data_IF_056718113434
#
_entry.id   IF_056718113434
#
_cell.length_a   1.000
_cell.length_b   1.000
_cell.length_c   1.000
_cell.angle_alpha   90.00
_cell.angle_beta   90.00
_cell.angle_gamma   90.00
#
_symmetry.space_group_name_H-M   'P 1'
#
loop_
_entity.id
_entity.type
_entity.pdbx_description
1 polymer ?
#
# COMPACT_ATOMS: atom_id res chain seq x y z
N UNK A 1 -15.18 -6.01 -8.14
CA UNK A 1 -13.82 -6.35 -8.73
C UNK A 1 -13.67 -7.25 -9.62
N UNK A 2 -12.73 -7.56 -10.53
CA UNK A 2 -12.76 -8.78 -11.65
C UNK A 2 -11.32 -9.01 -11.28
N UNK A 3 -10.34 -9.90 -10.97
CA UNK A 3 -9.06 -10.46 -10.91
C UNK A 3 -9.17 -11.02 -12.15
N UNK A 4 -7.29 -10.99 -12.31
CA UNK A 4 -6.57 -12.17 -13.34
C UNK A 4 -5.70 -12.32 -12.67
N UNK A 5 -5.30 -13.58 -12.85
CA UNK A 5 -4.18 -14.60 -12.40
C UNK A 5 -3.12 -14.84 -14.04
N UNK A 6 -2.01 -13.93 -12.97
CA UNK A 6 -0.66 -14.21 -14.04
C UNK A 6 -0.09 -15.08 -13.45
N UNK A 7 0.57 -16.08 -14.58
CA UNK A 7 1.44 -17.10 -14.73
C UNK A 7 2.83 -16.38 -14.76
N UNK A 8 3.64 -16.63 -13.97
CA UNK A 8 5.38 -16.14 -14.30
C UNK A 8 6.14 -17.05 -14.25
N UNK A 9 7.14 -16.96 -14.32
CA UNK A 9 9.03 -17.62 -14.53
C UNK A 9 10.28 -16.82 -14.30
N UNK A 10 11.28 -17.83 -13.69
CA UNK A 10 12.37 -16.95 -13.08
C UNK A 10 11.98 -16.57 -11.88
N UNK A 11 13.17 -15.80 -11.51
CA UNK A 11 13.81 -15.01 -10.33
C UNK A 11 14.69 -13.53 -10.45
N UNK A 12 14.53 -12.95 -9.78
CA UNK A 12 15.22 -11.81 -9.66
C UNK A 12 15.39 -11.01 -10.98
N UNK A 13 16.50 -10.96 -11.28
CA UNK A 13 16.81 -10.93 -12.83
C UNK A 13 16.79 -11.52 -14.08
N UNK A 14 15.64 -12.36 -14.08
CA UNK A 14 15.06 -12.86 -14.92
C UNK A 14 13.50 -13.17 -15.05
N UNK A 15 12.86 -12.65 -14.07
CA UNK A 15 11.70 -12.72 -13.62
C UNK A 15 10.56 -12.32 -14.68
N UNK A 16 9.61 -12.67 -15.20
CA UNK A 16 8.88 -12.39 -16.56
C UNK A 16 7.37 -12.77 -16.19
N UNK A 17 6.42 -11.99 -16.86
CA UNK A 17 4.88 -12.76 -16.37
C UNK A 17 4.83 -13.18 -18.34
N UNK A 18 4.37 -14.59 -18.24
CA UNK A 18 3.99 -15.51 -19.15
C UNK A 18 2.85 -15.31 -19.76
N UNK A 19 1.87 -15.30 -19.16
CA UNK A 19 0.55 -15.35 -19.16
C UNK A 19 -0.54 -14.81 -18.11
N UNK A 20 -1.78 -14.09 -18.78
CA UNK A 20 -2.31 -13.74 -17.76
C UNK A 20 -3.96 -14.36 -18.56
N UNK A 21 -4.80 -14.58 -17.20
CA UNK A 21 -5.92 -15.64 -17.18
C UNK A 21 -6.98 -14.69 -16.29
N UNK A 22 -8.39 -15.05 -16.64
CA UNK A 22 -9.43 -14.46 -16.17
C UNK A 22 -10.16 -15.51 -14.87
N UNK A 23 -9.41 -16.65 -14.73
CA UNK A 23 -9.93 -17.85 -13.68
C UNK A 23 -8.48 -18.55 -13.39
N UNK A 24 -8.14 -19.16 -12.23
CA UNK A 24 -7.38 -19.51 -11.66
C UNK A 24 -7.29 -21.12 -12.33
N UNK A 25 -8.01 -21.40 -12.38
CA UNK A 25 -8.45 -22.80 -13.03
C UNK A 25 -7.36 -22.67 -14.32
N UNK A 26 -7.88 -21.82 -15.63
CA UNK A 26 -6.88 -21.92 -16.60
C UNK A 26 -5.78 -21.66 -16.71
N UNK A 27 -5.49 -20.94 -15.90
CA UNK A 27 -3.82 -20.79 -15.31
C UNK A 27 -3.19 -22.12 -14.48
N UNK A 28 -3.91 -22.77 -14.41
CA UNK A 28 -3.08 -23.57 -13.68
C UNK A 28 -2.92 -24.88 -14.70
N UNK A 29 -3.89 -24.77 -15.30
CA UNK A 29 -3.91 -26.10 -16.43
C UNK A 29 -3.11 -25.60 -17.25
N UNK A 30 -2.51 -24.33 -17.94
CA UNK A 30 -1.78 -23.62 -18.38
C UNK A 30 -0.49 -24.45 -17.82
N UNK A 31 -0.05 -24.12 -16.64
CA UNK A 31 1.41 -24.55 -15.73
C UNK A 31 1.55 -25.82 -15.71
N UNK A 32 0.16 -26.93 -15.72
CA UNK A 32 0.41 -28.22 -16.19
C UNK A 32 0.42 -28.83 -16.98
N UNK A 33 0.17 -28.48 -18.19
CA UNK A 33 0.75 -28.94 -19.50
C UNK A 33 2.30 -28.95 -19.78
N UNK A 34 2.80 -28.24 -18.62
CA UNK A 34 4.09 -28.06 -19.29
C UNK A 34 5.29 -28.30 -17.50
N UNK A 35 4.98 -29.16 -17.03
CA UNK A 35 5.27 -30.12 -15.34
C UNK A 35 6.98 -29.58 -15.23
N UNK A 36 7.65 -29.62 -16.09
CA UNK A 36 9.15 -29.49 -16.18
C UNK A 36 9.43 -27.88 -16.05
N UNK A 37 8.50 -27.07 -16.41
CA UNK A 37 8.50 -25.49 -17.15
C UNK A 37 9.23 -25.36 -15.48
N UNK A 38 10.17 -23.62 -15.47
CA UNK A 38 10.52 -22.49 -14.49
C UNK A 38 9.63 -22.19 -13.96
N UNK A 39 8.03 -22.10 -13.98
CA UNK A 39 6.56 -21.88 -13.94
C UNK A 39 6.33 -21.30 -12.17
N UNK A 40 6.64 -19.96 -11.38
CA UNK A 40 6.60 -20.05 -10.06
C UNK A 40 4.97 -20.11 -9.97
N UNK A 41 4.52 -20.10 -8.91
CA UNK A 41 3.06 -19.99 -8.04
C UNK A 41 2.33 -19.16 -9.52
N UNK A 42 1.06 -19.10 -9.48
CA UNK A 42 0.18 -18.18 -9.81
C UNK A 42 -0.18 -16.57 -8.97
N UNK A 43 -0.02 -15.88 -9.34
CA UNK A 43 -0.12 -14.38 -8.79
C UNK A 43 -1.49 -13.89 -9.09
N UNK A 44 -1.56 -13.54 -8.31
CA UNK A 44 -3.36 -12.82 -8.68
C UNK A 44 -3.54 -10.80 -8.14
N UNK A 45 -4.12 -10.72 -9.23
CA UNK A 45 -4.41 -9.20 -9.28
C UNK A 45 -5.51 -8.57 -9.51
N UNK A 46 -5.83 -7.56 -9.06
CA UNK A 46 -7.17 -6.88 -9.89
C UNK A 46 -7.05 -6.26 -11.08
N UNK A 47 -7.86 -6.60 -11.92
CA UNK A 47 -7.81 -6.22 -12.99
C UNK A 47 -8.52 -4.74 -13.30
N UNK A 48 -8.03 -3.75 -13.64
CA UNK A 48 -8.35 -2.09 -13.43
C UNK A 48 -8.48 -1.55 -12.40
N UNK A 49 -7.45 -1.42 -11.50
CA UNK A 49 -7.39 -1.19 -9.77
C UNK A 49 -8.21 0.39 -9.88
N UNK A 50 -9.19 0.54 -9.06
CA UNK A 50 -9.47 1.63 -8.58
C UNK A 50 -8.53 2.54 -8.42
N UNK A 51 -7.10 2.88 -7.89
CA UNK A 51 -5.98 3.26 -8.11
C UNK A 51 -5.85 4.07 -10.04
N UNK A 52 -6.28 3.63 -10.63
CA UNK A 52 -6.27 4.56 -11.95
C UNK A 52 -6.87 5.19 -12.18
N UNK A 53 -8.49 4.93 -11.96
CA UNK A 53 -9.09 6.10 -11.70
C UNK A 53 -8.91 6.94 -11.08
N UNK A 54 -8.27 6.78 -9.42
CA UNK A 54 -7.90 7.92 -9.03
C UNK A 54 -6.84 8.64 -9.44
N UNK A 55 -5.91 8.26 -10.11
CA UNK A 55 -4.99 8.96 -10.67
C UNK A 55 -5.31 10.48 -12.33
N UNK A 56 -5.90 9.37 -12.86
CA UNK A 56 -6.94 9.96 -13.89
C UNK A 56 -7.84 11.13 -13.73
N UNK A 57 -8.16 11.08 -11.80
CA UNK A 57 -9.01 12.23 -11.71
C UNK A 57 -8.21 13.09 -10.77
N UNK A 58 -6.88 13.10 -11.16
CA UNK A 58 -5.86 13.99 -10.22
C UNK A 58 -5.76 13.74 -9.10
N UNK A 59 -5.53 12.75 -8.62
CA UNK A 59 -5.65 12.19 -7.11
C UNK A 59 -3.88 11.95 -7.00
N UNK A 60 -3.15 12.60 -6.03
CA UNK A 60 -1.68 12.32 -5.66
C UNK A 60 -1.62 11.27 -4.10
N UNK A 61 -0.61 10.65 -4.14
CA UNK A 61 -0.69 9.67 -2.98
C UNK A 61 0.27 10.59 -2.07
N UNK A 62 -0.25 10.60 -0.82
CA UNK A 62 0.26 11.32 0.21
C UNK A 62 0.45 10.60 1.42
N UNK A 63 1.99 11.10 2.22
CA UNK A 63 2.67 10.59 3.38
C UNK A 63 1.79 11.82 4.27
N UNK A 64 1.48 11.35 5.67
CA UNK A 64 1.27 12.14 6.28
C UNK A 64 1.77 11.28 8.10
N UNK A 65 2.29 12.29 8.70
CA UNK A 65 2.96 11.48 9.57
C UNK A 65 2.38 12.90 11.05
N UNK A 66 1.52 12.45 11.54
CA UNK A 66 0.52 13.05 12.56
C UNK A 66 0.57 12.56 14.18
N UNK A 67 0.76 13.52 15.05
CA UNK A 67 0.82 13.49 16.32
C UNK A 67 -0.52 13.31 17.33
N UNK A 68 -0.46 12.11 18.56
CA UNK A 68 -2.06 11.92 18.82
C UNK A 68 -3.17 13.10 18.92
N UNK A 69 -2.30 14.07 19.52
CA UNK A 69 -3.25 15.36 19.71
C UNK A 69 -4.07 16.31 18.22
N UNK A 70 -3.33 15.65 17.37
CA UNK A 70 -3.81 15.81 15.63
C UNK A 70 -2.58 16.93 15.20
N UNK A 71 -1.86 17.37 15.85
CA UNK A 71 -0.67 18.03 15.22
C UNK A 71 0.23 17.25 14.23
N UNK A 72 0.72 18.05 12.89
CA UNK A 72 0.71 17.08 11.94
C UNK A 72 2.95 16.98 12.11
N UNK A 73 3.47 16.59 12.10
CA UNK A 73 4.67 16.93 11.85
C UNK A 73 5.43 16.40 10.33
N UNK A 74 5.13 15.69 9.46
CA UNK A 74 5.28 15.87 7.96
C UNK A 74 3.85 15.75 7.62
N UNK A 75 4.40 16.73 6.32
CA UNK A 75 3.65 16.19 4.86
C UNK A 75 3.91 16.28 3.59
N UNK A 76 4.02 15.08 3.07
CA UNK A 76 4.97 14.83 1.76
C UNK A 76 3.81 14.45 0.72
N UNK A 77 3.71 14.72 -0.40
CA UNK A 77 3.26 13.98 -2.02
C UNK A 77 4.67 13.27 -2.15
N UNK A 78 3.86 11.70 -2.10
CA UNK A 78 5.04 10.80 -2.51
C UNK A 78 5.41 10.97 -4.21
N UNK A 79 6.55 10.72 -4.73
CA UNK A 79 6.65 10.55 -6.43
C UNK A 79 7.06 9.11 -6.83
N UNK A 80 5.57 9.22 -7.72
CA UNK A 80 5.30 7.98 -8.10
C UNK A 80 6.00 7.29 -9.20
N UNK A 81 7.34 8.04 -9.35
CA UNK A 81 8.55 7.63 -10.37
C UNK A 81 9.08 6.50 -9.04
N UNK A 82 9.13 6.41 -7.75
CA UNK A 82 10.14 5.62 -7.17
C UNK A 82 9.14 4.67 -6.26
N UNK A 83 8.11 4.60 -6.12
CA UNK A 83 6.84 4.20 -5.35
C UNK A 83 5.63 3.70 -6.04
N UNK A 84 5.47 2.64 -5.65
CA UNK A 84 4.10 1.92 -6.50
C UNK A 84 2.71 2.97 -5.95
N UNK A 85 1.84 2.52 -6.73
CA UNK A 85 0.45 3.64 -6.34
C UNK A 85 -0.58 2.95 -5.51
N UNK A 86 -0.04 1.60 -4.93
CA UNK A 86 -0.74 0.56 -4.28
C UNK A 86 -0.39 0.89 -2.70
N UNK A 87 0.43 1.36 -2.12
CA UNK A 87 0.78 1.72 -0.42
C UNK A 87 0.03 2.16 0.66
N UNK A 88 -0.96 2.60 0.31
CA UNK A 88 -2.29 3.08 1.11
C UNK A 88 -2.18 2.12 2.90
N UNK A 89 -2.62 2.94 3.61
CA UNK A 89 -2.40 2.48 5.05
C UNK A 89 -2.25 3.46 5.96
N UNK A 90 -2.67 3.03 7.34
CA UNK A 90 -2.31 3.83 8.43
C UNK A 90 -1.60 2.54 9.45
N UNK A 91 -0.45 3.59 9.89
CA UNK A 91 -0.34 2.75 11.01
C UNK A 91 0.39 3.41 12.02
N UNK A 92 0.32 3.10 13.48
CA UNK A 92 0.82 4.11 14.36
C UNK A 92 2.84 3.43 14.70
N UNK A 93 3.40 4.38 14.60
CA UNK A 93 4.90 4.49 14.72
C UNK A 93 5.10 4.22 16.29
N UNK A 94 5.16 3.39 17.05
CA UNK A 94 5.42 3.25 18.34
C UNK A 94 7.10 3.13 18.78
N UNK A 95 7.53 4.54 18.57
CA UNK A 95 8.63 5.26 18.67
C UNK A 95 9.06 5.30 19.78
N UNK A 96 8.32 5.33 20.93
CA UNK A 96 8.25 5.03 22.45
C UNK A 96 8.83 3.61 23.05
N UNK A 97 8.68 2.59 22.05
CA UNK A 97 9.10 1.09 22.28
C UNK A 97 10.38 1.08 21.75
N UNK A 98 10.84 2.28 20.38
CA UNK A 98 12.21 1.76 19.68
C UNK A 98 13.45 2.02 20.96
N UNK A 99 14.12 1.17 20.49
CA UNK A 99 15.30 1.13 21.24
C UNK A 99 16.34 2.51 20.72
N UNK A 100 16.17 2.72 19.47
CA UNK A 100 17.06 4.29 19.20
C UNK A 100 16.23 5.52 19.63
N UNK A 101 14.82 5.59 20.82
CA UNK A 101 14.33 6.48 20.85
C UNK A 101 13.79 6.53 22.14
N UNK A 102 14.69 5.64 23.17
CA UNK A 102 14.48 5.82 24.50
C UNK A 102 15.31 6.33 24.86
N UNK A 103 14.25 7.48 26.24
CA UNK A 103 14.95 8.51 26.65
C UNK A 103 15.07 9.56 26.16
N UNK A 104 14.64 9.86 24.72
CA UNK A 104 14.59 10.86 23.83
C UNK A 104 13.58 11.92 23.55
N UNK A 105 12.41 11.32 24.67
CA UNK A 105 10.96 11.99 24.79
C UNK A 105 9.97 12.23 23.35
N UNK A 106 10.54 10.96 22.42
CA UNK A 106 10.10 11.22 21.05
C UNK A 106 8.73 10.26 20.78
N UNK A 107 7.69 11.18 20.79
CA UNK A 107 6.03 10.52 20.99
C UNK A 107 5.94 9.39 19.80
N UNK A 108 4.98 8.70 19.94
CA UNK A 108 4.90 7.68 18.97
C UNK A 108 4.19 8.16 18.17
N UNK A 109 3.51 7.93 16.83
CA UNK A 109 3.14 9.00 15.39
C UNK A 109 2.61 8.00 14.81
N UNK A 110 1.19 8.63 14.02
CA UNK A 110 0.53 7.95 13.25
C UNK A 110 1.47 8.18 11.79
N UNK A 111 1.54 7.49 11.23
CA UNK A 111 2.01 6.96 9.60
C UNK A 111 0.80 6.98 8.55
N UNK A 112 0.92 7.68 7.98
CA UNK A 112 -0.61 7.58 6.96
C UNK A 112 0.07 7.92 5.15
N UNK A 113 -0.48 6.84 4.56
CA UNK A 113 -0.15 6.91 3.15
C UNK A 113 -1.70 7.15 2.79
N UNK A 114 -2.47 7.79 1.99
CA UNK A 114 -3.58 8.32 1.38
C UNK A 114 -3.85 8.93 0.29
N UNK A 115 -4.53 8.51 -0.66
CA UNK A 115 -5.00 9.51 -1.46
C UNK A 115 -5.76 10.70 -1.87
N UNK A 116 -5.30 11.91 -1.98
CA UNK A 116 -5.48 13.06 -2.03
C UNK A 116 -5.73 14.14 -2.86
N UNK A 117 -6.24 15.05 -2.98
CA UNK A 117 -6.23 16.11 -4.74
C UNK A 117 -5.28 17.37 -3.78
N UNK A 118 -5.00 17.44 -2.55
CA UNK A 118 -4.25 18.55 -1.70
C UNK A 118 -3.74 17.77 -0.58
N UNK A 119 -2.58 19.05 -0.29
CA UNK A 119 -2.19 18.51 1.13
C UNK A 119 -3.53 18.34 2.82
N UNK A 120 -4.03 19.43 2.26
CA UNK A 120 -5.40 20.18 3.43
C UNK A 120 -6.18 18.95 3.21
N UNK A 121 -6.12 18.40 2.07
CA UNK A 121 -7.39 17.16 2.36
C UNK A 121 -6.53 15.97 2.94
N UNK A 122 -5.74 15.70 2.46
CA UNK A 122 -4.53 14.49 2.96
C UNK A 122 -4.74 14.37 4.34
N UNK A 123 -4.44 15.51 5.34
CA UNK A 123 -4.05 16.17 6.29
C UNK A 123 -5.53 15.47 7.00
N UNK A 124 -6.69 16.08 6.55
CA UNK A 124 -8.23 15.77 6.94
C UNK A 124 -8.37 14.79 7.29
N UNK A 125 -8.37 13.95 6.16
CA UNK A 125 -8.25 12.33 6.69
C UNK A 125 -7.92 11.67 7.06
N UNK A 126 -6.59 11.85 7.55
CA UNK A 126 -5.58 11.24 8.38
C UNK A 126 -6.12 11.62 9.75
N UNK A 127 -6.55 12.94 10.00
CA UNK A 127 -6.67 13.70 11.39
C UNK A 127 -8.14 12.87 11.75
N UNK A 128 -9.44 12.70 10.90
CA UNK A 128 -10.43 12.16 10.75
C UNK A 128 -10.08 10.48 11.41
N UNK A 129 -9.32 9.89 10.49
CA UNK A 129 -9.14 8.32 11.51
C UNK A 129 -8.15 8.20 12.60
N UNK A 130 -7.07 9.07 12.52
CA UNK A 130 -6.86 9.30 14.67
C UNK A 130 -7.91 9.22 15.28
N UNK A 131 -8.79 10.12 14.63
CA UNK A 131 -9.80 10.68 15.95
C UNK A 131 -10.78 9.65 15.97
N UNK A 132 -10.79 8.23 15.05
CA UNK A 132 -11.52 6.95 15.19
C UNK A 132 -10.74 6.03 16.12
N UNK A 133 -9.29 5.48 15.57
CA UNK A 133 -8.27 4.56 16.42
C UNK A 133 -8.07 5.24 18.02
N UNK A 134 -8.29 6.49 18.17
CA UNK A 134 -8.35 6.66 19.79
C UNK A 134 -9.72 6.85 19.91
N UNK A 135 -10.79 6.66 19.70
CA UNK A 135 -12.17 6.36 20.02
C UNK A 135 -12.34 4.81 20.12
N UNK A 136 -11.57 4.09 19.03
CA UNK A 136 -11.80 2.90 19.05
C UNK A 136 -10.47 1.73 20.07
N UNK A 137 -9.69 2.45 20.92
CA UNK A 137 -8.89 2.49 21.39
C UNK A 137 -7.37 1.48 21.15
N UNK A 138 -7.72 1.83 19.60
CA UNK A 138 -5.96 1.00 19.10
C UNK A 138 -5.27 1.91 18.91
N UNK A 139 -5.45 3.38 19.33
CA UNK A 139 -4.50 4.32 19.72
C UNK A 139 -4.29 4.22 21.26
N UNK A 140 -4.19 3.71 21.73
CA UNK A 140 -3.81 3.53 23.62
C UNK A 140 -2.30 4.35 23.85
#
# INVERSE_FOLDING_TARGET
MKKIYAVNSGCYSNYRIVALFSTPERAQEFMAAVPDSDYNDVEEFELNPDTADMIKRGYSLWSVHMLRDGNTESVSQRDLSLYGVGDVGHRIWRRTQAPAYKGRGIPDILTSTVWAKSEEAAVKIVNEHRAQMIASGEWS
#
